data_IF_594633132285
#
_entry.id   IF_594633132285
#
_cell.length_a   1.000
_cell.length_b   1.000
_cell.length_c   1.000
_cell.angle_alpha   90.00
_cell.angle_beta   90.00
_cell.angle_gamma   90.00
#
_symmetry.space_group_name_H-M   'P 1'
#
loop_
_entity.id
_entity.type
_entity.pdbx_description
1 polymer ?
#
# COMPACT_ATOMS: atom_id res chain seq x y z
N UNK A 1 34.14 -20.79 4.67
CA UNK A 1 33.00 -20.36 3.54
C UNK A 1 32.77 -19.25 3.55
N UNK A 2 33.57 -18.23 3.30
CA UNK A 2 34.11 -17.58 1.80
C UNK A 2 32.97 -16.87 1.42
N UNK A 3 32.61 -16.04 0.55
CA UNK A 3 32.77 -14.50 0.59
C UNK A 3 32.08 -13.44 1.37
N UNK A 4 32.37 -11.98 1.61
CA UNK A 4 32.40 -11.01 0.76
C UNK A 4 33.16 -9.97 2.11
N UNK A 5 34.03 -9.82 2.47
CA UNK A 5 34.93 -8.17 3.10
C UNK A 5 36.14 -8.62 2.07
N UNK A 6 36.47 -7.48 1.33
CA UNK A 6 37.76 -6.62 1.08
C UNK A 6 37.29 -6.42 -0.57
N UNK A 7 37.68 -4.91 -0.87
CA UNK A 7 38.28 -3.90 -1.17
C UNK A 7 37.84 -2.73 -0.75
N UNK A 8 38.73 -1.93 0.39
CA UNK A 8 38.87 -0.58 0.14
C UNK A 8 40.28 -0.41 -0.27
N UNK A 9 40.64 0.74 -0.65
CA UNK A 9 42.03 1.86 -0.94
C UNK A 9 42.46 0.74 -2.28
N UNK A 10 42.51 1.40 -3.72
CA UNK A 10 43.72 2.10 -4.30
C UNK A 10 42.85 3.35 -5.02
N UNK A 11 43.98 4.45 -4.65
CA UNK A 11 43.98 5.58 -5.08
C UNK A 11 45.32 6.14 -5.83
N UNK A 12 44.86 6.85 -7.30
CA UNK A 12 46.09 7.09 -7.75
C UNK A 12 46.69 6.51 -9.32
N UNK A 13 46.29 7.93 -10.72
CA UNK A 13 47.23 8.14 -11.37
C UNK A 13 46.98 6.96 -12.92
N UNK A 14 45.62 7.78 -13.84
CA UNK A 14 45.91 8.11 -14.85
C UNK A 14 44.77 9.52 -15.24
N UNK A 15 45.14 10.17 -15.63
CA UNK A 15 44.88 11.36 -16.32
C UNK A 15 44.43 10.67 -17.61
N UNK A 16 42.86 10.99 -18.06
CA UNK A 16 43.07 11.03 -19.50
C UNK A 16 41.32 12.07 -19.34
N UNK A 17 41.42 13.24 -19.13
CA UNK A 17 40.33 13.78 -19.41
C UNK A 17 39.57 13.27 -20.91
N UNK A 18 38.04 12.75 -21.08
CA UNK A 18 36.90 13.00 -22.23
C UNK A 18 36.86 14.77 -21.99
N UNK A 19 37.52 15.61 -22.40
CA UNK A 19 36.90 16.79 -22.50
C UNK A 19 35.69 17.07 -23.20
N UNK A 20 34.38 16.54 -22.52
CA UNK A 20 33.04 16.97 -23.19
C UNK A 20 33.39 18.35 -23.07
N UNK A 21 33.80 19.14 -23.53
CA UNK A 21 33.32 20.66 -24.30
C UNK A 21 31.85 20.63 -24.27
N UNK A 22 31.00 20.79 -23.39
CA UNK A 22 29.83 21.51 -23.85
C UNK A 22 30.19 23.10 -23.61
N UNK A 23 29.97 23.64 -24.85
CA UNK A 23 30.01 24.68 -24.81
C UNK A 23 29.23 25.79 -23.97
N UNK A 24 29.78 26.44 -23.11
CA UNK A 24 28.74 26.96 -22.54
C UNK A 24 28.09 28.38 -23.12
N UNK A 25 27.23 27.92 -23.72
CA UNK A 25 26.29 29.25 -24.50
C UNK A 25 25.87 29.90 -23.25
N UNK A 26 26.12 31.01 -22.90
CA UNK A 26 25.89 31.89 -22.21
C UNK A 26 24.57 32.37 -22.77
N UNK A 27 23.36 31.81 -22.12
CA UNK A 27 21.96 31.97 -22.07
C UNK A 27 20.92 30.52 -22.51
N UNK A 28 21.49 29.42 -22.31
CA UNK A 28 20.87 28.20 -22.97
C UNK A 28 20.49 27.74 -21.04
N UNK A 29 19.39 27.90 -20.42
CA UNK A 29 19.34 27.17 -19.62
C UNK A 29 19.56 25.50 -19.52
N UNK A 30 20.64 25.33 -18.28
CA UNK A 30 21.19 23.83 -17.99
C UNK A 30 19.85 22.77 -17.89
N UNK A 31 19.24 22.24 -18.98
CA UNK A 31 17.92 21.23 -18.44
C UNK A 31 18.27 20.45 -18.23
N UNK A 32 19.32 19.66 -17.57
CA UNK A 32 19.61 18.57 -17.06
C UNK A 32 19.73 18.55 -15.84
N UNK A 33 19.56 17.51 -14.70
CA UNK A 33 20.37 17.84 -13.50
C UNK A 33 21.45 17.21 -13.64
N UNK A 34 22.41 17.57 -12.78
CA UNK A 34 23.79 17.35 -12.58
C UNK A 34 23.67 16.12 -12.07
N UNK A 35 25.01 15.06 -12.25
CA UNK A 35 24.45 13.31 -11.36
C UNK A 35 24.84 13.69 -10.02
N UNK A 36 25.45 14.26 -9.18
CA UNK A 36 24.96 14.62 -7.85
C UNK A 36 24.14 14.68 -7.08
N UNK A 37 23.01 15.94 -7.27
CA UNK A 37 21.71 16.20 -6.80
C UNK A 37 20.59 15.02 -7.67
N UNK A 38 20.76 14.74 -9.13
CA UNK A 38 20.04 13.49 -9.17
C UNK A 38 20.08 12.00 -7.77
N UNK A 39 21.58 12.03 -8.08
CA UNK A 39 21.32 10.72 -6.76
C UNK A 39 21.04 10.64 -5.60
N UNK A 40 20.77 12.27 -5.35
CA UNK A 40 20.42 12.62 -3.96
C UNK A 40 18.92 12.81 -3.65
N UNK A 41 18.63 13.29 -5.29
CA UNK A 41 17.10 12.79 -5.26
C UNK A 41 16.39 11.66 -5.35
N UNK A 42 17.30 10.45 -5.65
CA UNK A 42 17.03 9.19 -5.94
C UNK A 42 16.91 8.31 -4.49
N UNK A 43 17.99 8.90 -3.74
CA UNK A 43 17.89 8.97 -2.24
C UNK A 43 16.49 9.18 -1.33
N UNK A 44 16.17 10.26 -1.68
CA UNK A 44 15.33 11.25 -1.01
C UNK A 44 14.02 10.72 -1.39
N UNK A 45 13.57 10.04 -2.95
CA UNK A 45 12.29 9.43 -3.50
C UNK A 45 12.40 8.17 -2.33
N UNK A 46 13.68 7.15 -1.90
CA UNK A 46 13.57 5.82 -1.47
C UNK A 46 12.81 6.19 0.17
N UNK A 47 13.61 7.31 0.80
CA UNK A 47 13.24 7.66 2.27
C UNK A 47 11.65 8.00 1.91
N UNK A 48 11.21 8.63 0.98
CA UNK A 48 10.06 9.25 0.84
C UNK A 48 9.05 7.91 0.79
N UNK A 49 9.46 7.20 -0.17
CA UNK A 49 8.64 5.69 -0.27
C UNK A 49 8.33 5.29 1.79
N UNK A 50 9.69 5.13 2.20
CA UNK A 50 9.50 4.17 3.68
C UNK A 50 8.90 5.34 4.14
N UNK A 51 8.53 5.91 4.22
CA UNK A 51 7.81 6.99 5.48
C UNK A 51 6.50 7.47 4.38
N UNK A 52 6.17 7.19 3.68
CA UNK A 52 4.79 7.30 2.84
C UNK A 52 3.33 6.43 3.41
N UNK A 53 2.37 7.36 3.70
CA UNK A 53 1.29 6.56 4.09
C UNK A 53 0.69 5.29 3.75
N UNK A 54 0.82 5.21 2.04
CA UNK A 54 0.20 3.91 1.53
C UNK A 54 1.21 2.93 1.59
N UNK A 55 2.81 3.34 1.59
CA UNK A 55 3.75 1.93 2.24
C UNK A 55 3.32 1.14 3.72
N UNK A 56 3.04 2.14 4.17
CA UNK A 56 3.12 1.89 5.36
C UNK A 56 1.50 1.11 5.88
N UNK A 57 0.78 1.58 5.15
CA UNK A 57 -0.58 0.51 5.00
C UNK A 57 -0.51 -0.57 4.23
N UNK A 58 -0.14 -0.60 3.18
CA UNK A 58 0.71 -2.24 2.48
C UNK A 58 1.41 -2.82 3.22
N UNK A 59 2.26 -2.28 4.13
CA UNK A 59 3.49 -3.32 5.34
C UNK A 59 2.56 -3.76 6.31
N UNK A 60 1.60 -2.61 6.37
CA UNK A 60 0.36 -3.56 7.35
C UNK A 60 -0.44 -4.37 7.19
N UNK A 61 -1.14 -4.37 6.09
CA UNK A 61 -1.32 -5.54 5.05
C UNK A 61 -0.74 -6.99 5.36
N UNK A 62 0.33 -6.97 4.76
CA UNK A 62 1.54 -7.65 5.33
C UNK A 62 1.59 -8.32 6.49
N UNK A 63 1.74 -7.73 7.40
CA UNK A 63 1.77 -7.85 8.50
C UNK A 63 0.17 -8.74 9.47
N UNK A 64 -0.63 -8.00 9.05
CA UNK A 64 -2.02 -8.66 9.16
C UNK A 64 -2.29 -10.14 8.64
N UNK A 65 -1.91 -10.13 7.19
CA UNK A 65 -1.71 -11.32 6.33
C UNK A 65 -1.02 -12.45 7.05
N UNK A 66 0.00 -12.00 7.51
CA UNK A 66 0.76 -13.65 8.21
C UNK A 66 0.67 -13.52 9.55
N UNK A 67 -0.21 -12.65 10.45
CA UNK A 67 -1.14 -12.81 11.40
C UNK A 67 -2.08 -14.29 10.99
N UNK A 68 -2.61 -13.39 10.15
CA UNK A 68 -3.90 -14.12 9.84
C UNK A 68 -3.53 -16.35 9.48
N UNK A 69 -2.53 -16.27 9.02
CA UNK A 69 -1.37 -17.69 8.52
C UNK A 69 -1.66 -18.38 10.02
N UNK A 70 -0.50 -17.46 11.23
CA UNK A 70 -0.77 -17.96 12.46
C UNK A 70 -1.70 -18.20 13.32
N UNK A 71 -3.04 -17.46 13.08
CA UNK A 71 -4.33 -17.58 13.47
C UNK A 71 -4.61 -19.08 12.88
N UNK A 72 -4.85 -19.78 11.29
CA UNK A 72 -4.83 -20.67 10.54
C UNK A 72 -4.09 -21.75 10.97
N UNK A 73 -3.14 -21.33 11.37
CA UNK A 73 -2.27 -22.44 12.08
C UNK A 73 -2.32 -22.89 13.76
N UNK A 74 -3.14 -22.33 14.62
CA UNK A 74 -3.98 -22.30 15.65
C UNK A 74 -4.58 -23.32 15.73
N UNK A 75 -5.37 -23.90 14.61
CA UNK A 75 -6.52 -24.89 14.37
C UNK A 75 -5.58 -26.35 14.91
N UNK A 76 -4.46 -26.21 14.70
CA UNK A 76 -3.85 -27.79 14.26
C UNK A 76 -3.46 -27.65 15.95
N UNK A 77 -3.49 -27.16 17.15
CA UNK A 77 -2.94 -27.04 18.42
C UNK A 77 -3.95 -26.87 19.16
N UNK A 78 -4.25 -27.49 20.47
CA UNK A 78 -4.62 -27.89 21.51
C UNK A 78 -5.79 -26.26 21.69
N UNK A 79 -6.53 -26.16 21.55
CA UNK A 79 -7.59 -25.10 22.02
C UNK A 79 -7.97 -25.31 23.37
N UNK A 80 -8.30 -24.40 24.25
CA UNK A 80 -8.49 -24.13 25.65
C UNK A 80 -9.64 -23.34 25.80
N UNK A 81 -10.77 -23.55 25.97
CA UNK A 81 -12.04 -22.38 26.57
C UNK A 81 -12.27 -22.53 28.02
N UNK A 82 -12.18 -21.61 28.92
CA UNK A 82 -12.97 -21.32 29.95
C UNK A 82 -14.11 -20.75 29.88
N UNK A 83 -15.43 -20.98 30.59
CA UNK A 83 -16.50 -20.49 30.05
C UNK A 83 -17.09 -20.22 31.58
N UNK A 84 -17.55 -18.92 31.80
CA UNK A 84 -18.23 -19.11 33.23
C UNK A 84 -19.81 -18.24 32.57
N UNK A 85 -20.79 -19.09 33.54
CA UNK A 85 -22.32 -18.82 33.60
C UNK A 85 -22.54 -18.45 34.34
N UNK A 86 -23.57 -17.17 34.96
CA UNK A 86 -24.56 -17.21 36.14
C UNK A 86 -25.96 -17.30 35.85
N UNK A 87 -26.57 -17.78 36.43
CA UNK A 87 -28.42 -17.34 36.02
C UNK A 87 -28.74 -16.76 37.28
N UNK A 88 -29.74 -15.53 37.33
CA UNK A 88 -30.44 -15.03 38.63
C UNK A 88 -31.38 -14.99 38.52
N UNK A 89 -32.52 -15.53 39.06
CA UNK A 89 -33.84 -15.28 39.01
C UNK A 89 -34.62 -14.48 39.88
N UNK A 90 -34.99 -13.16 39.07
CA UNK A 90 -35.50 -12.06 40.21
C UNK A 90 -37.07 -12.08 40.49
N UNK A 91 -37.79 -13.21 39.38
CA UNK A 91 -39.76 -12.92 40.03
C UNK A 91 -39.72 -14.76 39.62
N UNK A 92 -40.18 -15.19 40.18
CA UNK A 92 -41.04 -16.80 40.42
C UNK A 92 -42.37 -16.11 40.07
N UNK A 93 -42.73 -15.87 38.65
CA UNK A 93 -44.43 -16.18 38.65
C UNK A 93 -45.08 -17.35 39.39
N UNK A 94 -45.75 -17.62 40.06
CA UNK A 94 -46.79 -18.83 40.62
C UNK A 94 -47.53 -18.95 39.82
N UNK A 95 -48.23 -18.41 38.49
CA UNK A 95 -49.34 -18.06 38.10
C UNK A 95 -49.40 -19.32 36.70
N UNK A 96 -48.17 -19.53 36.40
CA UNK A 96 -48.07 -20.57 34.90
C UNK A 96 -47.39 -22.02 35.18
N UNK A 97 -47.58 -22.67 36.42
CA UNK A 97 -47.31 -24.11 36.39
C UNK A 97 -48.45 -24.86 36.69
N UNK A 98 -49.08 -25.65 35.92
CA UNK A 98 -49.71 -26.82 35.63
C UNK A 98 -48.61 -28.09 35.62
N UNK A 99 -48.24 -28.27 36.80
CA UNK A 99 -47.21 -29.93 36.86
C UNK A 99 -48.23 -30.54 37.42
N UNK A 100 -48.76 -32.04 37.12
CA UNK A 100 -48.97 -33.22 37.48
C UNK A 100 -48.46 -34.13 38.65
N UNK A 101 -46.70 -33.37 38.38
CA UNK A 101 -46.19 -34.44 39.26
C UNK A 101 -45.21 -33.51 40.25
N UNK A 102 -46.02 -33.15 41.09
CA UNK A 102 -44.35 -32.21 42.36
C UNK A 102 -44.47 -30.58 41.91
N UNK A 103 -44.19 -30.07 43.08
CA UNK A 103 -43.76 -28.58 42.66
C UNK A 103 -42.49 -28.58 41.91
N UNK A 104 -42.29 -27.69 40.69
CA UNK A 104 -41.52 -27.16 40.43
C UNK A 104 -40.45 -26.36 41.57
N UNK A 105 -39.76 -26.29 42.01
CA UNK A 105 -39.17 -25.30 42.72
C UNK A 105 -38.69 -24.66 41.79
N UNK A 106 -38.88 -23.13 41.98
CA UNK A 106 -38.09 -21.94 40.54
C UNK A 106 -36.66 -22.57 40.31
N UNK A 107 -35.54 -22.92 39.76
CA UNK A 107 -34.64 -22.94 39.90
C UNK A 107 -34.01 -21.35 40.42
N UNK A 108 -33.24 -22.00 41.30
CA UNK A 108 -32.73 -21.25 42.13
C UNK A 108 -31.19 -20.59 41.18
N UNK A 109 -30.80 -19.52 42.01
CA UNK A 109 -29.67 -19.17 41.24
C UNK A 109 -28.47 -20.00 40.69
N UNK A 110 -27.94 -19.99 39.86
CA UNK A 110 -26.70 -21.33 39.84
C UNK A 110 -25.43 -20.75 38.82
N UNK A 111 -24.82 -20.75 39.03
CA UNK A 111 -23.44 -20.97 38.43
C UNK A 111 -22.80 -21.85 38.08
N UNK A 112 -22.59 -21.88 36.97
CA UNK A 112 -21.38 -22.98 36.31
C UNK A 112 -20.31 -22.05 35.89
N UNK A 113 -18.89 -23.07 35.94
CA UNK A 113 -18.17 -23.14 35.52
C UNK A 113 -17.26 -24.26 34.82
N UNK A 114 -17.18 -23.85 33.03
CA UNK A 114 -16.81 -25.33 32.54
C UNK A 114 -15.29 -25.02 31.51
N UNK A 115 -14.79 -25.85 31.76
CA UNK A 115 -13.28 -25.61 31.25
C UNK A 115 -13.13 -27.26 30.12
N UNK A 116 -13.28 -26.26 28.85
CA UNK A 116 -13.18 -27.53 27.25
C UNK A 116 -11.93 -27.41 26.60
N UNK A 117 -11.18 -28.48 26.54
CA UNK A 117 -10.39 -28.67 26.05
C UNK A 117 -10.74 -29.27 24.72
N UNK A 118 -10.02 -29.09 23.62
CA UNK A 118 -10.38 -29.28 21.95
C UNK A 118 -9.19 -29.69 21.12
N UNK A 119 -8.62 -31.10 20.81
CA UNK A 119 -7.94 -30.94 20.02
C UNK A 119 -8.01 -31.42 18.59
N UNK A 120 -8.01 -31.03 17.29
CA UNK A 120 -7.85 -31.50 16.46
C UNK A 120 -6.85 -32.83 16.05
N UNK A 121 -7.69 -34.13 15.69
CA UNK A 121 -7.05 -35.27 15.37
C UNK A 121 -6.79 -35.46 14.03
N UNK A 122 -7.87 -35.03 12.99
CA UNK A 122 -7.81 -35.18 11.78
C UNK A 122 -8.98 -34.57 10.84
N UNK A 123 -9.34 -34.04 9.84
CA UNK A 123 -10.43 -33.37 9.35
C UNK A 123 -9.97 -33.21 7.95
N UNK A 124 -9.78 -34.61 7.31
CA UNK A 124 -9.54 -34.97 6.15
C UNK A 124 -8.90 -33.71 5.32
N UNK A 125 -7.62 -32.90 5.97
CA UNK A 125 -6.57 -32.20 5.18
C UNK A 125 -7.61 -31.03 5.15
N UNK A 126 -8.79 -30.43 5.38
CA UNK A 126 -9.25 -29.23 5.88
C UNK A 126 -8.70 -27.79 6.31
N UNK A 127 -7.96 -28.12 7.59
CA UNK A 127 -7.12 -27.27 7.85
C UNK A 127 -5.78 -26.81 7.25
N UNK A 128 -5.46 -27.89 6.59
CA UNK A 128 -3.78 -27.94 6.07
C UNK A 128 -4.25 -26.72 4.60
N UNK A 129 -5.27 -27.36 3.75
CA UNK A 129 -5.67 -26.00 2.92
C UNK A 129 -6.17 -24.88 3.19
N UNK A 130 -6.45 -24.53 4.25
CA UNK A 130 -6.81 -23.37 4.94
C UNK A 130 -5.68 -22.50 5.36
N UNK A 131 -4.51 -22.86 5.79
CA UNK A 131 -3.28 -22.60 5.87
C UNK A 131 -2.67 -22.56 5.17
N UNK A 132 -2.98 -22.92 3.73
CA UNK A 132 -2.04 -23.02 2.44
C UNK A 132 -2.78 -21.40 1.90
N UNK A 133 -4.25 -21.63 1.95
CA UNK A 133 -5.06 -20.53 1.75
C UNK A 133 -4.19 -19.26 1.84
N UNK A 134 -4.42 -18.76 3.22
CA UNK A 134 -3.27 -17.45 3.94
C UNK A 134 -2.15 -17.79 3.71
N UNK A 135 -1.22 -18.70 3.35
CA UNK A 135 0.09 -18.65 2.82
C UNK A 135 0.10 -18.09 1.48
N UNK A 136 -0.89 -18.57 0.69
CA UNK A 136 -0.30 -18.05 -1.06
C UNK A 136 -1.22 -16.30 -0.82
N UNK A 137 -2.44 -16.14 0.36
CA UNK A 137 -2.95 -14.42 0.52
C UNK A 137 -2.03 -13.56 0.71
N UNK A 138 -1.19 -14.29 2.31
CA UNK A 138 0.30 -13.41 2.59
C UNK A 138 1.07 -13.17 1.45
N UNK A 139 1.40 -14.01 0.49
CA UNK A 139 2.37 -14.02 -0.48
C UNK A 139 2.05 -12.95 -1.70
N UNK A 140 0.49 -13.16 -1.83
CA UNK A 140 -0.39 -11.99 -2.37
C UNK A 140 0.25 -10.49 -2.67
N UNK A 141 -0.39 -10.19 -0.60
CA UNK A 141 -0.45 -9.22 -0.62
C UNK A 141 0.91 -8.42 -0.40
N UNK A 142 2.04 -9.79 -0.41
CA UNK A 142 3.67 -8.84 0.04
C UNK A 142 3.75 -8.09 -1.50
N UNK A 143 2.97 -8.71 -3.00
CA UNK A 143 3.31 -8.91 -4.16
C UNK A 143 2.51 -7.14 -4.47
N UNK A 144 1.28 -7.11 -3.60
CA UNK A 144 0.82 -6.18 -3.89
C UNK A 144 1.11 -4.66 -2.66
N UNK A 145 2.22 -5.17 -1.99
CA UNK A 145 2.60 -3.98 -1.32
C UNK A 145 4.33 -3.31 -2.34
N UNK A 146 4.79 -4.54 -2.99
CA UNK A 146 6.16 -4.34 -3.85
C UNK A 146 5.17 -3.09 -5.17
N UNK A 147 3.71 -3.95 -5.71
CA UNK A 147 3.06 -2.81 -6.47
C UNK A 147 2.51 -1.42 -6.28
N UNK A 148 2.52 -1.03 -4.98
CA UNK A 148 2.09 -0.33 -3.92
C UNK A 148 3.69 0.76 -4.40
N UNK A 149 4.77 0.65 -3.83
CA UNK A 149 5.82 0.78 -3.84
C UNK A 149 5.84 1.38 -5.35
N UNK A 150 5.84 0.54 -6.03
CA UNK A 150 6.72 0.75 -7.53
C UNK A 150 5.77 2.03 -8.07
N UNK A 151 4.32 1.80 -7.69
CA UNK A 151 3.10 3.28 -8.07
C UNK A 151 3.94 3.94 -7.56
N UNK A 152 4.18 4.49 -6.16
CA UNK A 152 4.57 5.54 -5.39
C UNK A 152 5.78 6.35 -6.11
N UNK A 153 6.65 5.10 -6.39
CA UNK A 153 7.91 5.69 -7.27
C UNK A 153 7.54 5.98 -8.57
N UNK A 154 7.21 5.88 -9.02
CA UNK A 154 6.73 6.49 -10.64
C UNK A 154 5.97 7.18 -10.56
N UNK A 155 5.15 7.64 -9.44
CA UNK A 155 4.05 9.06 -9.23
C UNK A 155 5.39 9.87 -9.05
N UNK A 156 6.14 10.10 -7.84
CA UNK A 156 7.04 10.81 -7.51
C UNK A 156 8.07 10.95 -8.61
N UNK A 157 8.84 10.02 -9.17
CA UNK A 157 9.39 10.72 -10.24
C UNK A 157 8.90 11.21 -11.30
N UNK A 158 7.46 11.18 -11.97
CA UNK A 158 6.49 11.83 -12.87
C UNK A 158 6.44 13.78 -12.26
N UNK A 159 5.72 13.28 -10.81
CA UNK A 159 5.57 14.42 -10.66
C UNK A 159 6.86 15.01 -10.41
N UNK A 160 8.18 14.94 -9.83
CA UNK A 160 9.50 15.43 -10.30
C UNK A 160 9.69 15.97 -12.12
N UNK A 161 9.57 15.33 -12.93
CA UNK A 161 9.93 15.42 -13.82
C UNK A 161 8.69 16.76 -14.79
N UNK A 162 7.57 16.92 -14.20
CA UNK A 162 6.77 18.07 -14.35
C UNK A 162 6.80 19.18 -13.96
N UNK A 163 7.13 19.23 -12.45
CA UNK A 163 7.52 20.43 -11.49
C UNK A 163 8.92 20.84 -12.60
N UNK A 164 9.91 20.28 -13.24
CA UNK A 164 10.74 20.79 -13.94
C UNK A 164 10.32 21.16 -15.27
N UNK A 165 9.68 20.63 -15.92
CA UNK A 165 8.80 20.73 -17.21
C UNK A 165 8.01 21.81 -17.13
N UNK A 166 7.09 22.39 -16.01
CA UNK A 166 6.84 23.53 -15.82
C UNK A 166 7.42 24.95 -15.81
N UNK A 167 8.54 24.59 -14.91
CA UNK A 167 9.44 25.52 -14.08
C UNK A 167 10.45 25.98 -15.75
N UNK A 168 10.89 25.19 -16.34
CA UNK A 168 11.42 25.68 -17.64
C UNK A 168 10.61 26.43 -18.71
N UNK A 169 9.27 25.61 -18.71
CA UNK A 169 7.91 26.66 -19.47
C UNK A 169 7.54 27.51 -18.71
N UNK A 170 7.77 28.15 -17.43
CA UNK A 170 7.49 29.27 -16.85
C UNK A 170 8.76 30.28 -17.68
N UNK A 171 9.98 29.90 -17.47
CA UNK A 171 10.94 30.54 -17.81
C UNK A 171 10.68 31.46 -19.48
N UNK A 172 11.08 30.20 -20.41
CA UNK A 172 9.99 30.53 -21.83
C UNK A 172 8.88 31.15 -22.20
N UNK A 173 8.24 31.10 -20.80
CA UNK A 173 6.78 31.99 -21.36
C UNK A 173 7.52 33.50 -20.65
N UNK A 174 7.96 34.00 -19.85
CA UNK A 174 8.14 35.47 -19.17
C UNK A 174 9.17 35.86 -20.41
N UNK A 175 10.16 35.10 -20.94
CA UNK A 175 10.46 36.09 -22.12
C UNK A 175 10.02 36.05 -23.33
N UNK A 176 9.01 35.23 -23.64
CA UNK A 176 8.03 35.64 -24.77
C UNK A 176 7.13 36.77 -24.64
N UNK A 177 6.71 36.71 -23.08
CA UNK A 177 6.04 37.82 -23.15
C UNK A 177 6.42 39.35 -23.03
N UNK A 178 7.67 38.76 -22.45
CA UNK A 178 8.68 40.27 -22.62
C UNK A 178 9.24 40.62 -24.10
N UNK A 179 9.37 40.10 -24.60
CA UNK A 179 9.01 39.47 -26.07
C UNK A 179 8.18 40.57 -26.82
N UNK A 180 6.69 39.68 -26.67
CA UNK A 180 5.23 40.14 -27.15
C UNK A 180 5.53 42.00 -26.82
N UNK A 181 5.50 42.20 -24.88
CA UNK A 181 5.44 43.39 -24.78
C UNK A 181 6.52 44.41 -25.83
N UNK A 182 7.45 43.94 -25.86
CA UNK A 182 8.53 44.89 -26.57
C UNK A 182 7.86 45.49 -27.79
N UNK A 183 7.62 44.61 -29.02
CA UNK A 183 7.18 44.45 -30.46
C UNK A 183 6.03 45.14 -30.24
N UNK A 184 4.97 44.91 -29.21
CA UNK A 184 3.65 45.82 -28.86
C UNK A 184 3.89 47.34 -28.41
N UNK A 185 4.85 47.88 -28.24
CA UNK A 185 5.40 48.84 -27.62
C UNK A 185 6.08 49.53 -29.12
N UNK A 186 7.28 49.02 -29.37
CA UNK A 186 7.35 49.40 -30.97
C UNK A 186 6.74 49.58 -31.65
N UNK A 187 5.56 48.79 -31.93
CA UNK A 187 4.09 49.29 -32.99
C UNK A 187 3.33 50.18 -32.44
N UNK A 188 2.89 50.58 -31.12
CA UNK A 188 2.43 51.76 -30.62
C UNK A 188 2.97 52.54 -31.25
N UNK A 189 4.19 53.17 -31.23
CA UNK A 189 5.43 54.50 -31.59
C UNK A 189 5.21 54.67 -32.72
N UNK A 190 5.31 53.64 -33.94
CA UNK A 190 4.84 53.34 -35.10
C UNK A 190 3.51 54.24 -35.35
N UNK A 191 2.28 53.48 -34.75
CA UNK A 191 0.95 54.29 -35.16
C UNK A 191 1.00 55.63 -34.57
N UNK A 192 1.41 56.19 -33.45
CA UNK A 192 1.66 57.50 -32.56
C UNK A 192 2.03 58.57 -33.64
N UNK A 193 2.98 58.10 -34.06
CA UNK A 193 3.90 58.69 -35.12
C UNK A 193 3.07 58.86 -36.84
N UNK A 194 2.03 57.92 -36.86
CA UNK A 194 1.50 58.11 -37.94
C UNK A 194 1.94 57.23 -39.48
N UNK A 195 2.78 56.70 -39.03
CA UNK A 195 3.59 55.40 -39.31
C UNK A 195 3.16 54.08 -39.75
N UNK A 196 2.20 53.62 -39.05
CA UNK A 196 1.41 52.46 -39.25
C UNK A 196 -0.04 52.65 -39.00
N UNK A 197 -0.94 51.96 -39.96
CA UNK A 197 -2.59 51.97 -39.02
C UNK A 197 -2.97 51.30 -37.69
N UNK A 198 -4.21 51.85 -37.20
CA UNK A 198 -4.62 51.47 -35.88
C UNK A 198 -4.83 49.90 -35.64
N UNK A 199 -5.00 49.47 -36.64
CA UNK A 199 -5.31 47.83 -36.46
C UNK A 199 -4.17 47.14 -36.41
N UNK A 200 -2.61 47.52 -36.95
CA UNK A 200 -1.44 46.46 -36.39
C UNK A 200 -1.42 46.66 -35.11
N UNK A 201 -1.30 47.70 -34.24
CA UNK A 201 -1.71 47.72 -32.94
C UNK A 201 -2.51 47.19 -32.12
N UNK A 202 -3.77 47.11 -32.50
CA UNK A 202 -4.87 46.33 -32.01
C UNK A 202 -4.56 44.58 -32.26
N UNK A 203 -3.81 44.28 -33.03
CA UNK A 203 -3.63 42.59 -33.27
C UNK A 203 -2.61 42.70 -32.92
N UNK A 204 -1.35 43.47 -32.24
CA UNK A 204 -0.11 43.26 -31.22
C UNK A 204 -0.65 43.06 -29.91
N UNK A 205 -1.33 43.88 -29.78
CA UNK A 205 -2.22 43.60 -28.23
C UNK A 205 -2.59 42.80 -27.97
N UNK A 206 -3.79 41.95 -29.13
CA UNK A 206 -4.32 40.46 -29.42
C UNK A 206 -3.33 39.82 -28.96
N UNK A 207 -2.29 39.57 -29.56
CA UNK A 207 -1.33 38.67 -29.50
C UNK A 207 -0.60 38.34 -27.92
N UNK A 208 -0.29 40.11 -27.41
CA UNK A 208 0.51 40.41 -26.05
C UNK A 208 -0.36 39.55 -25.39
N UNK A 209 -2.10 39.91 -25.18
CA UNK A 209 -3.08 39.22 -24.27
C UNK A 209 -3.55 37.56 -24.13
N UNK A 210 -2.68 37.52 -25.46
CA UNK A 210 -2.50 35.72 -25.59
C UNK A 210 -1.41 35.37 -25.21
N UNK A 211 -0.10 35.67 -24.98
CA UNK A 211 0.77 35.42 -24.28
C UNK A 211 0.58 35.28 -23.14
N UNK A 212 0.00 36.91 -22.27
CA UNK A 212 -0.47 36.77 -20.79
C UNK A 212 -1.16 35.67 -20.35
N UNK A 213 -2.15 35.32 -21.17
CA UNK A 213 -3.09 34.14 -20.88
C UNK A 213 -2.27 32.51 -21.03
N UNK A 214 -1.32 32.37 -21.54
CA UNK A 214 -0.57 31.35 -21.36
C UNK A 214 0.37 31.43 -20.42
N UNK A 215 1.12 32.60 -20.09
CA UNK A 215 1.97 32.41 -18.70
C UNK A 215 1.27 32.60 -17.50
N UNK A 216 -0.15 32.98 -17.09
CA UNK A 216 -0.77 32.38 -16.05
C UNK A 216 -1.40 30.67 -16.48
N UNK A 217 -1.81 30.28 -17.39
CA UNK A 217 -1.63 28.75 -17.26
C UNK A 217 -0.73 28.11 -16.85
N UNK A 218 0.45 28.66 -17.48
CA UNK A 218 1.58 27.61 -17.22
C UNK A 218 1.77 27.95 -15.73
N UNK A 219 2.03 29.16 -14.96
CA UNK A 219 2.20 29.50 -13.80
C UNK A 219 0.87 28.21 -13.01
N UNK A 220 -0.81 28.93 -12.92
CA UNK A 220 -1.09 27.79 -12.44
C UNK A 220 -0.76 26.34 -12.84
N UNK A 221 -0.43 25.54 -13.73
CA UNK A 221 0.34 24.51 -13.69
C UNK A 221 1.64 24.05 -12.91
N UNK A 222 2.38 24.86 -12.72
CA UNK A 222 3.25 24.99 -12.19
C UNK A 222 3.30 24.85 -10.66
N UNK A 223 2.38 26.05 -10.23
CA UNK A 223 1.96 25.73 -8.51
C UNK A 223 1.19 24.63 -7.95
N UNK A 224 0.36 24.04 -9.46
CA UNK A 224 -0.52 22.05 -8.91
C UNK A 224 0.74 20.92 -9.07
N UNK A 225 2.00 20.92 -10.05
CA UNK A 225 2.88 20.34 -9.99
C UNK A 225 3.36 20.33 -8.59
N UNK A 226 3.33 21.69 -8.54
CA UNK A 226 4.62 21.63 -6.88
C UNK A 226 3.77 21.53 -5.70
N UNK A 227 2.38 21.58 -5.52
CA UNK A 227 1.53 21.22 -4.64
C UNK A 227 1.56 19.85 -4.68
N UNK A 228 1.18 18.68 -5.33
CA UNK A 228 1.65 18.16 -5.69
C UNK A 228 2.62 16.87 -5.34
N UNK A 229 4.16 17.53 -5.78
CA UNK A 229 5.09 17.16 -5.34
C UNK A 229 5.70 17.06 -3.92
N UNK A 230 4.93 18.39 -2.93
CA UNK A 230 4.86 18.40 -1.54
C UNK A 230 4.21 17.64 -0.79
N UNK A 231 3.38 17.35 -1.52
CA UNK A 231 2.25 16.15 -0.76
C UNK A 231 2.98 14.97 -0.96
N UNK A 232 3.49 14.34 -2.19
CA UNK A 232 4.37 13.19 -2.13
C UNK A 232 5.69 13.16 -0.89
N UNK A 233 6.10 14.47 -1.29
CA UNK A 233 7.57 14.44 -0.61
C UNK A 233 7.89 15.54 -0.01
N UNK A 234 7.39 15.56 1.00
CA UNK A 234 7.78 17.16 2.46
C UNK A 234 8.54 17.58 2.32
N UNK A 235 9.58 16.70 2.66
CA UNK A 235 10.82 17.17 2.96
C UNK A 235 12.22 17.43 1.85
N UNK A 236 11.76 17.42 0.60
CA UNK A 236 12.37 17.16 -0.57
C UNK A 236 12.38 18.73 -1.48
N UNK A 237 13.28 19.05 -1.69
CA UNK A 237 12.91 20.39 -3.04
C UNK A 237 12.29 20.00 -3.90
N UNK A 238 11.43 20.79 -4.80
CA UNK A 238 10.83 20.38 -6.16
C UNK A 238 11.88 20.55 -6.95
N UNK A 239 11.69 19.38 -8.50
CA UNK A 239 13.08 19.60 -9.39
C UNK A 239 12.86 20.39 -10.18
N UNK A 240 13.76 21.65 -10.42
CA UNK A 240 13.65 22.61 -11.31
C UNK A 240 14.44 21.98 -12.65
N UNK A 241 14.95 21.05 -13.25
CA UNK A 241 15.63 20.36 -13.74
C UNK A 241 15.28 18.75 -14.08
N UNK A 242 15.48 18.70 -15.47
CA UNK A 242 14.84 17.01 -15.48
C UNK A 242 16.39 16.32 -15.28
N UNK A 243 15.49 14.99 -14.71
CA UNK A 243 16.66 13.87 -14.39
C UNK A 243 16.81 13.36 -15.61
N UNK A 244 18.05 12.64 -15.49
CA UNK A 244 18.99 12.42 -16.46
C UNK A 244 18.47 10.79 -16.50
N UNK A 245 18.65 9.98 -17.84
CA UNK A 245 18.06 8.68 -17.60
C UNK A 245 19.27 8.00 -18.77
N UNK A 246 20.29 6.94 -17.90
CA UNK A 246 21.01 6.26 -18.80
C UNK A 246 20.14 5.49 -20.26
N UNK A 247 20.94 5.42 -21.23
CA UNK A 247 19.98 4.86 -22.60
C UNK A 247 19.89 3.50 -22.32
N UNK A 248 21.18 3.08 -21.56
CA UNK A 248 20.86 1.20 -21.31
C UNK A 248 19.34 1.07 -20.54
N UNK A 249 19.03 1.90 -19.12
CA UNK A 249 18.00 1.64 -18.47
C UNK A 249 16.70 1.97 -19.31
N UNK A 250 16.92 2.30 -20.73
CA UNK A 250 15.59 2.16 -21.61
C UNK A 250 15.37 1.36 -22.47
N UNK A 251 14.26 0.84 -22.55
CA UNK A 251 13.92 -0.78 -23.19
C UNK A 251 12.64 -0.08 -24.02
N UNK A 252 13.68 0.29 -25.47
CA UNK A 252 13.02 0.46 -27.11
C UNK A 252 12.45 -0.40 -27.29
N UNK A 253 12.41 -1.56 -27.36
CA UNK A 253 11.85 -2.63 -27.91
C UNK A 253 10.38 -2.93 -27.33
N UNK A 254 9.64 -2.93 -28.22
CA UNK A 254 7.99 -3.29 -27.24
C UNK A 254 7.87 -4.83 -26.88
N UNK A 255 8.22 -5.93 -27.88
CA UNK A 255 8.13 -7.57 -27.42
C UNK A 255 8.73 -7.55 -26.39
N UNK A 256 10.32 -7.00 -26.01
CA UNK A 256 11.37 -7.04 -24.46
C UNK A 256 10.71 -6.76 -23.41
N UNK A 257 9.83 -5.32 -23.59
CA UNK A 257 9.36 -5.18 -22.36
C UNK A 257 7.97 -5.62 -22.09
N UNK A 258 7.14 -5.99 -23.03
CA UNK A 258 5.89 -7.39 -22.71
C UNK A 258 6.57 -8.25 -22.37
N UNK A 259 7.50 -9.12 -22.42
CA UNK A 259 7.98 -9.99 -22.11
C UNK A 259 8.81 -10.27 -20.45
N UNK A 260 9.41 -8.98 -20.09
CA UNK A 260 9.96 -8.29 -19.13
C UNK A 260 8.57 -7.90 -18.18
N UNK A 261 7.99 -7.21 -18.52
CA UNK A 261 6.69 -6.46 -17.67
C UNK A 261 5.65 -8.10 -17.62
N UNK A 262 5.65 -9.16 -18.24
CA UNK A 262 4.86 -10.69 -17.86
C UNK A 262 5.76 -10.66 -17.03
N UNK A 263 6.76 -11.36 -16.93
CA UNK A 263 7.31 -11.76 -15.93
C UNK A 263 8.07 -10.68 -14.68
N UNK A 264 8.16 -9.87 -14.81
CA UNK A 264 8.60 -8.98 -13.36
C UNK A 264 7.03 -8.12 -12.32
N UNK A 265 6.14 -8.24 -13.45
CA UNK A 265 5.14 -6.74 -12.60
C UNK A 265 4.57 -7.64 -11.54
N UNK A 266 4.64 -7.14 -10.42
CA UNK A 266 4.12 -7.64 -9.71
C UNK A 266 2.73 -7.89 -9.19
N UNK A 267 1.82 -7.03 -10.06
CA UNK A 267 0.61 -7.34 -9.83
C UNK A 267 -0.31 -8.80 -10.93
N UNK A 268 0.71 -9.32 -11.73
CA UNK A 268 0.41 -10.11 -12.21
C UNK A 268 0.74 -11.02 -11.43
N UNK A 269 2.25 -11.49 -10.54
CA UNK A 269 2.28 -12.36 -9.24
C UNK A 269 1.27 -12.26 -8.58
N UNK A 270 1.15 -11.18 -7.90
CA UNK A 270 -0.19 -10.96 -6.72
C UNK A 270 -1.01 -12.22 -7.50
N UNK A 271 -1.66 -11.85 -8.71
CA UNK A 271 -3.10 -12.32 -8.86
C UNK A 271 -2.97 -14.05 -9.46
N UNK A 272 -1.18 -14.37 -9.85
CA UNK A 272 -1.16 -15.99 -9.86
C UNK A 272 -1.67 -16.28 -8.58
N UNK A 273 -0.89 -15.38 -7.23
CA UNK A 273 -1.23 -16.17 -5.94
C UNK A 273 -2.67 -16.08 -5.61
N UNK A 274 -3.61 -15.37 -5.76
CA UNK A 274 -4.90 -14.83 -5.72
C UNK A 274 -5.82 -16.37 -6.01
N UNK A 275 -5.09 -16.86 -7.10
CA UNK A 275 -5.99 -17.77 -7.73
C UNK A 275 -5.42 -18.94 -7.47
N UNK A 276 -4.13 -19.12 -6.93
CA UNK A 276 -3.64 -20.64 -5.84
C UNK A 276 -4.06 -20.35 -4.56
N UNK A 277 -4.44 -19.06 -4.09
CA UNK A 277 -5.50 -19.51 -2.78
C UNK A 277 -6.94 -19.96 -3.29
N UNK A 278 -7.24 -19.39 -3.99
CA UNK A 278 -8.71 -19.74 -4.54
C UNK A 278 -8.60 -21.51 -5.06
N UNK A 279 -7.63 -21.80 -5.69
CA UNK A 279 -7.94 -23.14 -5.80
C UNK A 279 -7.31 -24.26 -4.51
N UNK A 280 -6.52 -23.61 -3.50
CA UNK A 280 -6.88 -23.95 -2.11
C UNK A 280 -7.85 -24.19 -1.49
N UNK A 281 -9.08 -22.86 -1.87
CA UNK A 281 -10.26 -22.77 -1.23
C UNK A 281 -11.11 -23.79 -1.72
N UNK A 282 -11.13 -24.07 -3.07
CA UNK A 282 -11.89 -25.46 -3.64
C UNK A 282 -11.36 -26.56 -3.09
N UNK A 283 -9.68 -27.00 -3.05
CA UNK A 283 -9.76 -28.07 -2.20
C UNK A 283 -9.96 -28.39 -0.95
N UNK A 284 -9.84 -26.98 0.04
CA UNK A 284 -10.80 -27.06 1.19
C UNK A 284 -12.17 -27.51 1.19
N UNK A 285 -12.95 -26.52 0.31
CA UNK A 285 -14.41 -26.79 0.61
C UNK A 285 -14.88 -28.64 0.04
N UNK A 286 -13.92 -29.25 -1.03
CA UNK A 286 -14.01 -30.70 -1.22
C UNK A 286 -13.78 -31.63 0.52
N UNK A 287 -12.22 -31.05 0.85
CA UNK A 287 -12.23 -31.68 2.18
C UNK A 287 -13.27 -31.93 3.34
N UNK A 288 -14.34 -30.70 3.20
CA UNK A 288 -15.00 -30.68 4.69
C UNK A 288 -16.29 -31.77 4.22
N UNK A 289 -16.31 -32.58 2.94
CA UNK A 289 -16.83 -33.79 2.72
C UNK A 289 -16.64 -35.04 3.72
N UNK A 290 -15.11 -34.80 3.91
CA UNK A 290 -14.53 -36.20 4.80
C UNK A 290 -15.03 -35.98 5.80
N UNK A 291 -14.64 -37.14 7.17
CA UNK A 291 -14.48 -37.39 8.40
C UNK A 291 -13.56 -36.18 8.85
N UNK A 292 -14.66 -35.86 10.56
CA UNK A 292 -13.66 -34.84 11.16
C UNK A 292 -13.82 -35.52 12.74
N UNK A 293 -12.06 -35.73 12.67
CA UNK A 293 -11.82 -36.32 13.76
C UNK A 293 -11.35 -35.63 15.18
N UNK A 294 -12.21 -35.08 15.90
CA UNK A 294 -11.61 -33.98 17.49
C UNK A 294 -11.73 -34.69 18.56
N UNK A 295 -10.87 -35.11 19.73
CA UNK A 295 -10.26 -35.13 20.56
C UNK A 295 -11.11 -33.99 21.74
N UNK A 296 -12.04 -34.10 22.75
CA UNK A 296 -12.47 -32.94 23.51
C UNK A 296 -12.45 -34.15 24.88
N UNK A 297 -11.70 -32.88 25.41
CA UNK A 297 -11.87 -33.40 27.16
C UNK A 297 -12.76 -31.97 27.73
N UNK A 298 -13.66 -32.54 28.72
CA UNK A 298 -14.51 -31.03 28.77
C UNK A 298 -14.83 -31.36 30.93
N UNK A 299 -14.30 -30.32 31.68
CA UNK A 299 -14.82 -30.23 32.87
C UNK A 299 -15.66 -29.51 33.03
N UNK A 300 -16.77 -29.73 33.50
CA UNK A 300 -18.04 -28.71 34.22
C UNK A 300 -17.93 -28.96 35.64
N UNK A 301 -18.21 -27.89 36.73
CA UNK A 301 -18.05 -27.59 37.78
C UNK A 301 -19.73 -26.83 38.38
N UNK A 302 -20.69 -27.39 39.24
CA UNK A 302 -22.07 -26.52 39.01
C UNK A 302 -22.05 -26.39 40.71
N UNK A 303 -22.35 -24.90 40.78
CA UNK A 303 -22.80 -24.33 42.32
C UNK A 303 -24.46 -24.59 41.86
N UNK A 304 -25.56 -25.68 42.71
CA UNK A 304 -26.63 -25.95 43.23
C UNK A 304 -26.64 -25.70 44.50
N UNK A 305 -28.02 -24.57 45.03
CA UNK A 305 -28.19 -24.42 46.43
C UNK A 305 -29.19 -25.52 46.71
N UNK A 306 -29.61 -26.44 45.51
CA UNK A 306 -31.01 -27.39 45.71
C UNK A 306 -30.87 -28.98 45.52
N UNK A 307 -29.57 -29.26 45.71
CA UNK A 307 -29.00 -30.65 45.04
C UNK A 307 -29.20 -31.20 46.65
N UNK A 308 -30.29 -31.11 47.47
CA UNK A 308 -29.97 -31.89 48.97
C UNK A 308 -30.84 -33.45 48.86
N UNK A 309 -30.99 -33.94 47.99
CA UNK A 309 -31.62 -35.39 47.66
C UNK A 309 -30.53 -36.05 47.09
N UNK A 310 -29.35 -36.19 46.83
CA UNK A 310 -28.61 -37.14 46.23
C UNK A 310 -27.06 -36.93 46.18
N UNK A 311 -26.07 -38.34 46.63
CA UNK A 311 -24.92 -38.28 46.75
C UNK A 311 -24.19 -37.99 45.63
N UNK A 312 -24.59 -37.01 44.45
CA UNK A 312 -23.65 -36.87 43.48
C UNK A 312 -23.04 -36.07 43.57
N UNK A 313 -21.51 -36.29 42.81
CA UNK A 313 -20.64 -34.42 42.81
C UNK A 313 -20.67 -33.24 42.00
N UNK A 314 -20.55 -32.39 42.66
CA UNK A 314 -20.82 -31.18 41.73
C UNK A 314 -19.93 -30.83 40.71
N UNK A 315 -19.60 -31.87 39.92
CA UNK A 315 -18.39 -31.89 38.86
C UNK A 315 -18.98 -32.68 38.12
N UNK A 316 -18.65 -32.65 36.67
CA UNK A 316 -18.51 -33.71 35.51
C UNK A 316 -17.73 -33.60 34.89
N UNK A 317 -17.01 -34.83 34.12
CA UNK A 317 -15.59 -35.03 33.31
C UNK A 317 -16.03 -35.99 32.16
N UNK A 318 -16.30 -35.35 30.90
CA UNK A 318 -16.27 -35.69 29.65
C UNK A 318 -15.00 -35.78 28.97
N UNK A 319 -14.47 -36.91 28.23
CA UNK A 319 -13.36 -37.36 27.27
C UNK A 319 -13.83 -38.35 26.51
N UNK A 320 -13.71 -37.64 25.38
CA UNK A 320 -14.33 -38.61 23.91
C UNK A 320 -13.73 -37.38 22.89
N UNK A 321 -13.58 -38.73 21.85
CA UNK A 321 -13.34 -38.55 20.07
C UNK A 321 -14.77 -38.54 19.07
N UNK A 322 -14.68 -36.94 19.02
CA UNK A 322 -16.26 -36.67 18.28
C UNK A 322 -15.88 -36.40 16.79
#
# INVERSE_FOLDING_TARGET
VKKYYSIALILVLSQLAPMNCYAVTEGVPILIMEKEPAEQFIDDVQQAIYNHPTYLAAKAAVAQSSERVNIAKSALKPQVGLTSSGIKNISNSKEDQFSFFGQNSGIDDRTDVSLVIRQLLFDFFTTEHEINIQKNTESADQFARDQAVVQLALKMLTNCLDTASFSLLKTMLADSVARHQEITDQIKVRVDSGRAPMREYSRANARLAEARAKQVNIDLKHRGALAEFRQLMPNTQACEKMLTVEPGNLVFNTQLAIEEALANNPGIQESALRIKAAEENLAKEQSNLGPRITLEVRGDKYNSEQFFTSEFPDYDFYAGIN
#
